data_IF_478726974181
#
_entry.id   IF_478726974181
#
_cell.length_a   1.000
_cell.length_b   1.000
_cell.length_c   1.000
_cell.angle_alpha   90.00
_cell.angle_beta   90.00
_cell.angle_gamma   90.00
#
_symmetry.space_group_name_H-M   'P 1'
#
loop_
_entity.id
_entity.type
_entity.pdbx_description
1 polymer ?
#
# COMPACT_ATOMS: atom_id res chain seq x y z
N UNK A 1 2.89 -16.61 -13.88
CA UNK A 1 3.11 -15.14 -14.28
C UNK A 1 4.23 -14.51 -13.32
N UNK A 2 4.60 -14.00 -13.68
CA UNK A 2 6.04 -13.50 -13.04
C UNK A 2 5.48 -11.41 -13.47
N UNK A 3 4.92 -10.98 -12.28
CA UNK A 3 4.25 -10.06 -12.53
C UNK A 3 5.55 -8.82 -12.16
N UNK A 4 6.38 -8.43 -12.89
CA UNK A 4 7.06 -7.75 -12.42
C UNK A 4 6.64 -5.75 -12.42
N UNK A 5 7.23 -4.98 -11.43
CA UNK A 5 6.40 -3.61 -10.97
C UNK A 5 7.71 -2.92 -10.96
N UNK A 6 7.05 -1.55 -11.85
CA UNK A 6 8.15 -0.61 -11.15
C UNK A 6 7.26 0.95 -10.17
N UNK A 7 7.58 1.32 -9.73
CA UNK A 7 6.91 2.66 -9.04
C UNK A 7 7.88 3.68 -8.72
N UNK A 8 7.94 4.97 -9.34
CA UNK A 8 8.36 5.66 -8.74
C UNK A 8 7.44 7.36 -8.23
N UNK A 9 7.63 8.03 -7.22
CA UNK A 9 7.54 9.08 -6.62
C UNK A 9 7.94 10.09 -7.31
N UNK A 10 6.81 10.82 -7.55
CA UNK A 10 7.25 12.40 -7.79
C UNK A 10 6.73 13.58 -6.16
N UNK A 11 7.49 14.27 -5.85
CA UNK A 11 6.75 15.35 -4.48
C UNK A 11 6.78 16.67 -4.66
N UNK A 12 6.05 17.07 -5.01
CA UNK A 12 5.51 18.80 -4.71
C UNK A 12 5.65 19.20 -3.67
N UNK A 13 6.72 20.31 -2.86
CA UNK A 13 6.23 21.12 -2.18
C UNK A 13 6.33 22.50 -2.35
N UNK A 14 5.57 22.97 -1.17
CA UNK A 14 5.26 24.42 -1.27
C UNK A 14 5.65 24.64 0.41
N UNK A 15 6.70 26.02 0.58
CA UNK A 15 7.35 26.39 1.65
C UNK A 15 7.89 25.10 2.54
N UNK A 16 8.29 23.85 2.25
CA UNK A 16 8.36 23.12 2.79
C UNK A 16 7.63 21.77 3.16
N UNK A 17 6.34 21.78 2.87
CA UNK A 17 5.11 21.22 2.98
C UNK A 17 4.87 20.72 2.04
N UNK A 18 4.86 18.96 2.17
CA UNK A 18 4.28 18.11 0.81
C UNK A 18 3.01 18.43 0.67
N UNK A 19 2.45 19.21 -0.70
CA UNK A 19 1.09 19.26 -1.32
C UNK A 19 0.62 17.71 -2.11
N UNK A 20 1.55 17.51 -2.54
CA UNK A 20 1.04 16.55 -3.94
C UNK A 20 2.15 15.58 -3.70
N UNK A 21 1.88 14.56 -4.62
CA UNK A 21 2.45 12.91 -4.44
C UNK A 21 1.96 12.84 -5.80
N UNK A 22 2.32 12.18 -6.52
CA UNK A 22 2.32 11.73 -7.91
C UNK A 22 3.23 10.02 -7.95
N UNK A 23 2.77 9.41 -8.24
CA UNK A 23 3.43 7.50 -8.20
C UNK A 23 2.77 7.51 -9.52
N UNK A 24 3.87 6.61 -10.23
CA UNK A 24 3.34 6.60 -11.42
C UNK A 24 4.10 4.92 -11.52
N UNK A 25 3.01 3.89 -11.91
CA UNK A 25 3.34 2.52 -12.06
C UNK A 25 3.91 2.13 -13.51
N UNK A 26 4.87 1.23 -13.25
CA UNK A 26 4.55 0.79 -14.68
C UNK A 26 4.81 -0.95 -13.85
N UNK A 27 3.53 -1.73 -14.47
CA UNK A 27 3.97 -3.00 -14.74
C UNK A 27 4.23 -3.70 -15.96
N UNK A 28 4.92 -5.39 -15.86
CA UNK A 28 5.16 -6.44 -17.36
C UNK A 28 4.94 -7.23 -16.83
N UNK A 29 4.61 -7.66 -17.92
CA UNK A 29 3.65 -9.10 -18.28
C UNK A 29 4.39 -9.46 -19.10
N UNK A 30 5.21 -10.80 -18.61
CA UNK A 30 6.44 -11.81 -19.13
C UNK A 30 5.43 -12.98 -20.10
N UNK A 31 4.57 -13.29 -20.95
CA UNK A 31 4.23 -14.17 -21.55
C UNK A 31 4.68 -15.13 -22.30
N UNK A 32 4.90 -16.08 -21.85
CA UNK A 32 5.61 -17.62 -22.46
C UNK A 32 4.65 -17.90 -23.36
N UNK A 33 4.75 -17.82 -24.95
CA UNK A 33 4.07 -18.39 -25.83
C UNK A 33 4.67 -19.90 -26.21
N UNK A 34 4.14 -20.69 -26.25
CA UNK A 34 4.03 -22.18 -26.45
C UNK A 34 3.89 -23.10 -27.51
N UNK A 35 3.71 -21.95 -28.54
CA UNK A 35 3.13 -22.56 -30.25
C UNK A 35 4.33 -22.36 -31.20
N UNK A 36 5.33 -23.07 -30.89
CA UNK A 36 6.49 -23.11 -32.30
C UNK A 36 7.57 -23.18 -31.85
N UNK A 37 8.57 -23.56 -32.46
CA UNK A 37 9.93 -23.86 -31.83
C UNK A 37 10.89 -22.76 -31.64
N UNK A 38 10.36 -21.36 -31.46
CA UNK A 38 11.17 -20.28 -31.42
C UNK A 38 10.63 -19.40 -30.10
N UNK A 39 11.41 -19.31 -29.22
CA UNK A 39 10.63 -18.84 -27.73
C UNK A 39 10.91 -17.16 -27.56
N UNK A 40 9.46 -16.77 -28.31
CA UNK A 40 9.09 -15.20 -28.43
C UNK A 40 8.46 -14.71 -27.09
N UNK A 41 9.27 -13.68 -26.33
CA UNK A 41 9.19 -13.34 -25.49
C UNK A 41 7.97 -11.88 -25.78
N UNK A 42 7.02 -11.80 -25.53
CA UNK A 42 6.28 -10.31 -25.42
C UNK A 42 6.13 -9.83 -24.24
N UNK A 43 6.47 -8.58 -24.21
CA UNK A 43 6.43 -8.04 -23.29
C UNK A 43 5.12 -7.11 -23.13
N UNK A 44 4.51 -6.74 -22.36
CA UNK A 44 3.08 -5.90 -22.38
C UNK A 44 3.43 -5.29 -20.99
N UNK A 45 3.90 -3.80 -21.14
CA UNK A 45 4.16 -2.54 -20.54
C UNK A 45 2.48 -2.29 -19.84
N UNK A 46 2.30 -2.00 -19.30
CA UNK A 46 0.92 -1.37 -18.75
C UNK A 46 1.48 0.36 -17.65
N UNK A 47 1.02 1.28 -17.90
CA UNK A 47 1.61 2.68 -16.99
C UNK A 47 0.26 3.17 -16.72
N UNK A 48 0.33 3.59 -15.28
CA UNK A 48 -0.85 3.96 -14.07
C UNK A 48 -0.87 4.77 -13.24
N UNK A 49 -1.34 6.29 -13.37
CA UNK A 49 -0.56 7.55 -12.02
C UNK A 49 -1.91 7.21 -11.57
N UNK A 50 -1.26 7.40 -10.53
CA UNK A 50 -2.01 7.86 -8.63
C UNK A 50 -1.24 8.98 -8.35
N UNK A 51 -2.55 10.08 -8.20
CA UNK A 51 -2.03 11.32 -7.94
C UNK A 51 -2.92 11.63 -6.07
N UNK A 52 -2.36 12.23 -5.20
CA UNK A 52 -2.49 12.21 -3.61
C UNK A 52 -2.13 13.77 -3.46
N UNK A 53 -3.22 14.67 -3.18
CA UNK A 53 -3.19 15.79 -2.67
C UNK A 53 -3.68 15.94 -1.57
N UNK A 54 -2.89 16.90 -0.73
CA UNK A 54 -2.58 17.25 0.79
C UNK A 54 -4.45 18.15 1.16
N UNK A 55 -4.77 18.32 -0.01
CA UNK A 55 -5.99 19.31 -0.21
C UNK A 55 -7.54 18.17 -0.35
N UNK A 56 -7.27 17.67 -0.87
CA UNK A 56 -8.48 16.57 -0.93
C UNK A 56 -7.99 15.22 0.26
N UNK A 57 -7.25 15.04 0.48
CA UNK A 57 -6.95 14.10 1.73
C UNK A 57 -7.58 15.19 2.87
N UNK A 58 -7.57 16.28 3.35
CA UNK A 58 -7.70 16.99 4.04
C UNK A 58 -9.23 17.35 4.11
N UNK A 59 -9.80 17.26 2.86
CA UNK A 59 -11.19 17.21 2.96
C UNK A 59 -12.00 16.06 3.10
N UNK A 60 -11.53 14.75 2.77
CA UNK A 60 -11.58 13.66 3.63
C UNK A 60 -11.79 13.34 4.49
N UNK A 61 -10.83 13.74 5.66
CA UNK A 61 -10.24 13.61 6.74
C UNK A 61 -11.42 14.22 8.06
N UNK A 62 -11.92 15.52 7.14
CA UNK A 62 -12.56 16.07 8.20
C UNK A 62 -13.61 15.82 8.66
N UNK A 63 -14.34 14.56 8.29
CA UNK A 63 -15.38 13.69 9.03
C UNK A 63 -14.87 12.49 9.82
N UNK A 64 -13.50 12.03 10.05
CA UNK A 64 -12.96 10.95 10.21
C UNK A 64 -12.26 11.17 11.93
N UNK A 65 -13.27 10.45 12.61
CA UNK A 65 -12.38 11.18 14.34
C UNK A 65 -10.52 10.16 14.18
N UNK A 66 -10.10 11.18 14.77
CA UNK A 66 -8.47 10.61 14.95
C UNK A 66 -7.69 10.27 13.27
N UNK A 67 -8.06 10.57 12.22
CA UNK A 67 -7.58 10.71 11.24
C UNK A 67 -6.14 11.17 11.53
N UNK A 68 -5.31 10.02 10.43
CA UNK A 68 -3.64 10.62 10.81
C UNK A 68 -3.47 11.79 10.12
N UNK A 69 -2.47 12.27 10.42
CA UNK A 69 -1.79 13.69 9.80
C UNK A 69 -1.38 13.31 8.18
N UNK A 70 -1.91 14.19 7.29
CA UNK A 70 -0.95 14.40 6.11
C UNK A 70 0.28 13.61 5.95
N UNK A 71 1.38 14.06 6.54
CA UNK A 71 2.73 13.03 6.83
C UNK A 71 2.73 11.81 7.23
N UNK A 72 1.82 11.55 7.56
CA UNK A 72 2.25 9.89 9.06
C UNK A 72 1.17 9.48 7.46
N UNK A 73 0.00 9.46 7.22
CA UNK A 73 -0.87 8.61 6.06
C UNK A 73 -0.10 8.32 4.86
N UNK A 74 1.19 9.35 4.60
CA UNK A 74 1.64 9.46 3.09
C UNK A 74 3.29 8.19 4.07
N UNK A 75 3.84 8.72 5.07
CA UNK A 75 4.62 7.13 5.25
C UNK A 75 4.11 6.10 5.55
N UNK A 76 3.28 6.05 6.05
CA UNK A 76 2.24 4.63 6.14
C UNK A 76 1.57 4.24 4.91
N UNK A 77 1.10 4.68 3.90
CA UNK A 77 0.61 4.62 2.08
C UNK A 77 2.03 4.04 1.66
N UNK A 78 3.22 4.69 1.23
CA UNK A 78 4.58 4.44 0.83
C UNK A 78 4.76 2.97 0.75
N UNK A 79 4.87 2.28 1.64
CA UNK A 79 5.27 0.72 2.35
C UNK A 79 4.09 0.05 0.97
N UNK A 80 2.74 0.09 1.46
CA UNK A 80 1.67 -0.55 0.65
C UNK A 80 1.90 -0.45 -0.87
N UNK A 81 2.22 0.90 -0.94
CA UNK A 81 2.33 1.49 -2.84
C UNK A 81 3.59 0.49 -3.16
N UNK A 82 4.82 1.06 -2.71
CA UNK A 82 5.90 0.65 -3.36
C UNK A 82 6.06 -0.99 -3.26
N UNK A 83 5.94 -1.29 -1.90
CA UNK A 83 6.38 -2.65 -1.69
C UNK A 83 7.82 -3.36 -1.48
N UNK A 84 8.52 -2.04 -1.71
CA UNK A 84 9.95 -2.17 -1.16
C UNK A 84 10.00 -1.19 -0.10
N UNK A 85 10.77 -1.48 0.82
CA UNK A 85 10.96 0.23 1.59
C UNK A 85 11.96 -0.21 2.51
N UNK A 86 12.51 1.23 3.18
CA UNK A 86 13.81 1.12 3.82
C UNK A 86 13.49 0.52 5.44
N UNK A 87 14.33 -0.42 6.21
CA UNK A 87 13.71 -0.86 7.58
C UNK A 87 12.93 0.12 8.31
N UNK A 88 14.22 1.31 8.05
CA UNK A 88 13.54 2.44 9.59
C UNK A 88 12.07 3.28 8.81
N UNK A 89 11.97 3.24 7.65
CA UNK A 89 10.62 3.78 7.71
C UNK A 89 9.58 2.49 7.44
N UNK A 90 9.81 1.46 7.17
CA UNK A 90 8.34 0.42 7.48
C UNK A 90 8.22 0.61 8.96
N UNK A 91 9.28 0.61 10.61
CA UNK A 91 9.05 0.12 11.05
C UNK A 91 8.31 1.35 11.94
N UNK A 92 8.62 2.76 11.08
CA UNK A 92 8.07 3.81 11.35
C UNK A 92 6.08 4.07 11.05
N UNK A 93 6.11 3.16 9.89
CA UNK A 93 4.50 2.93 9.14
C UNK A 93 3.94 2.20 10.47
N UNK A 94 4.54 0.90 10.67
CA UNK A 94 4.01 0.26 11.43
C UNK A 94 3.68 0.82 12.85
N UNK A 95 4.51 1.12 13.38
CA UNK A 95 4.44 2.50 14.88
C UNK A 95 3.22 3.16 14.34
N UNK A 96 3.03 4.04 13.66
CA UNK A 96 2.02 4.91 13.43
C UNK A 96 0.78 4.13 13.23
N UNK A 97 0.95 2.91 12.41
CA UNK A 97 -0.62 2.14 12.71
C UNK A 97 -1.09 1.24 13.79
N UNK A 98 0.24 0.95 14.65
CA UNK A 98 -0.11 0.78 15.84
C UNK A 98 -0.66 1.67 16.75
N UNK A 99 -1.59 2.25 17.02
CA UNK A 99 -1.97 3.71 17.40
C UNK A 99 -2.55 2.96 19.18
N UNK A 100 -2.56 1.96 19.62
CA UNK A 100 -2.91 1.92 20.81
C UNK A 100 -1.07 0.93 21.89
N UNK A 101 -0.44 0.83 20.90
CA UNK A 101 0.90 0.19 20.93
C UNK A 101 0.93 -0.94 21.79
N UNK A 102 0.29 -1.77 21.17
CA UNK A 102 -0.24 -3.18 21.37
C UNK A 102 1.31 -4.00 21.13
N UNK A 103 1.63 -3.24 20.29
CA UNK A 103 2.99 -3.93 19.51
C UNK A 103 2.51 -4.92 18.06
N UNK A 104 1.40 -5.02 17.50
CA UNK A 104 0.67 -5.58 16.54
C UNK A 104 -0.44 -4.71 15.84
N UNK A 105 -0.70 -4.76 14.80
CA UNK A 105 -1.47 -4.27 13.85
C UNK A 105 -2.80 -4.87 13.74
N UNK A 106 -3.84 -4.46 14.16
CA UNK A 106 -5.59 -5.02 14.42
C UNK A 106 -6.14 -4.76 13.19
N UNK A 107 -7.26 -5.16 13.12
CA UNK A 107 -8.57 -4.54 12.14
C UNK A 107 -8.62 -2.94 12.25
N UNK A 108 -8.92 -2.51 13.38
CA UNK A 108 -9.19 -1.39 13.81
C UNK A 108 -8.37 -0.08 13.36
N UNK A 109 -7.07 -0.75 13.65
CA UNK A 109 -6.06 -0.24 13.32
C UNK A 109 -6.03 0.13 11.82
N UNK A 110 -6.07 -0.56 10.59
CA UNK A 110 -6.07 -1.15 9.61
C UNK A 110 -7.61 -0.21 8.93
N UNK A 111 -8.68 0.02 9.87
CA UNK A 111 -9.95 0.70 9.28
C UNK A 111 -9.89 2.25 9.68
N UNK A 112 -8.96 2.60 10.27
CA UNK A 112 -8.60 4.04 10.00
C UNK A 112 -7.72 4.81 9.39
N UNK A 113 -7.28 3.70 8.50
CA UNK A 113 -6.20 4.04 7.02
C UNK A 113 -7.10 4.00 6.09
N UNK A 114 -7.45 2.14 5.52
CA UNK A 114 -7.91 1.67 4.41
C UNK A 114 -8.94 2.42 3.96
N UNK A 115 -10.38 2.78 4.23
CA UNK A 115 -11.03 3.94 3.72
C UNK A 115 -10.94 5.11 2.94
N UNK A 116 -9.98 5.50 3.63
CA UNK A 116 -8.90 6.55 2.58
C UNK A 116 -8.16 6.07 1.62
N UNK A 117 -7.84 5.17 1.07
CA UNK A 117 -7.49 4.85 -0.19
C UNK A 117 -8.54 3.62 -0.77
N UNK A 118 -8.91 3.25 -0.39
CA UNK A 118 -9.91 2.28 -0.85
C UNK A 118 -11.42 2.29 -0.10
N UNK A 119 -12.13 2.82 -0.83
CA UNK A 119 -13.11 3.52 -0.07
C UNK A 119 -14.80 2.08 -0.49
N UNK A 120 -14.16 1.20 -1.07
CA UNK A 120 -14.65 -0.26 -1.13
C UNK A 120 -14.42 -1.11 -0.11
N UNK A 121 -13.11 -1.04 0.57
CA UNK A 121 -12.55 -2.00 1.69
C UNK A 121 -13.94 -2.21 2.49
N UNK A 122 -14.08 -3.01 2.98
CA UNK A 122 -15.07 -3.58 3.62
C UNK A 122 -14.47 -4.70 4.95
N UNK A 123 -14.98 -4.56 6.14
CA UNK A 123 -14.18 -5.33 7.45
C UNK A 123 -14.12 -6.30 6.69
N UNK A 124 -14.93 -7.25 5.75
CA UNK A 124 -14.59 -9.05 6.00
C UNK A 124 -13.25 -8.63 4.86
N UNK A 125 -13.08 -7.86 4.05
CA UNK A 125 -11.85 -8.00 3.24
C UNK A 125 -10.71 -7.87 3.72
N UNK A 126 -11.06 -7.03 4.67
CA UNK A 126 -9.37 -6.25 5.59
C UNK A 126 -9.59 -7.38 6.50
N UNK A 127 -10.16 -7.94 7.34
CA UNK A 127 -9.93 -9.73 7.96
C UNK A 127 -9.26 -10.80 6.81
N UNK A 128 -9.57 -10.99 5.42
CA UNK A 128 -9.11 -11.83 4.78
C UNK A 128 -7.64 -11.16 4.59
N UNK A 129 -7.56 -10.35 4.58
CA UNK A 129 -5.48 -9.99 3.90
C UNK A 129 -4.93 -10.10 5.22
N UNK A 130 -5.70 -9.70 6.40
CA UNK A 130 -4.49 -9.93 8.07
C UNK A 130 -4.80 -11.45 7.63
N UNK A 131 -5.63 -12.20 7.49
CA UNK A 131 -5.36 -13.49 8.10
C UNK A 131 -4.44 -14.29 6.85
N UNK A 132 -4.22 -14.00 6.01
CA UNK A 132 -3.21 -13.94 4.58
C UNK A 132 -1.37 -13.99 5.58
N UNK A 133 -1.28 -13.13 6.54
CA UNK A 133 -0.02 -12.84 6.57
C UNK A 133 0.13 -12.99 8.37
N UNK A 134 -1.11 -13.16 8.83
CA UNK A 134 -0.96 -13.62 10.21
C UNK A 134 -0.47 -15.20 10.22
N UNK A 135 0.30 -15.43 10.89
CA UNK A 135 1.49 -16.88 10.90
C UNK A 135 0.55 -17.34 12.28
N UNK A 136 0.29 -16.43 13.59
CA UNK A 136 0.58 -16.95 14.71
C UNK A 136 -0.95 -17.13 14.92
N UNK A 137 -2.48 -16.97 14.12
CA UNK A 137 -3.47 -16.82 14.05
C UNK A 137 -4.24 -16.08 15.32
N UNK A 138 -3.57 -14.94 15.97
CA UNK A 138 -4.15 -14.28 17.03
C UNK A 138 -4.53 -13.08 16.25
N UNK A 139 -4.78 -12.84 15.26
CA UNK A 139 -6.15 -12.03 14.27
C UNK A 139 -5.78 -10.54 14.37
N UNK A 140 -4.12 -10.63 14.49
CA UNK A 140 -3.60 -9.20 14.23
C UNK A 140 -2.30 -9.40 13.71
N UNK A 141 -1.32 -8.40 13.19
CA UNK A 141 -0.14 -8.80 12.59
C UNK A 141 0.68 -8.06 13.55
N UNK A 142 1.86 -8.51 13.91
CA UNK A 142 3.16 -8.44 14.45
C UNK A 142 3.74 -7.34 13.60
N UNK A 143 5.54 -7.15 13.99
CA UNK A 143 6.09 -6.54 13.03
C UNK A 143 6.52 -7.67 11.78
N UNK A 144 6.87 -8.61 11.73
CA UNK A 144 7.69 -9.85 11.34
C UNK A 144 6.25 -10.03 10.21
N UNK A 145 5.07 -10.16 10.92
CA UNK A 145 3.95 -10.17 9.75
C UNK A 145 3.20 -9.01 8.99
N UNK A 146 3.34 -8.14 9.28
CA UNK A 146 3.72 -6.71 8.60
C UNK A 146 4.51 -6.65 7.88
N UNK A 147 5.75 -6.62 7.74
CA UNK A 147 6.73 -6.71 7.27
C UNK A 147 6.68 -7.61 5.63
N UNK A 148 6.38 -9.01 6.37
CA UNK A 148 5.91 -10.18 5.09
C UNK A 148 4.53 -9.79 4.49
N UNK A 149 3.54 -9.40 4.52
CA UNK A 149 2.72 -8.68 4.09
C UNK A 149 3.09 -7.74 2.98
N UNK A 150 4.11 -6.45 3.38
CA UNK A 150 4.35 -5.80 2.43
C UNK A 150 5.23 -6.36 1.29
N UNK A 151 6.51 -6.96 1.70
CA UNK A 151 6.81 -7.45 0.92
C UNK A 151 6.42 -8.69 -0.20
N UNK A 152 5.69 -9.65 0.20
CA UNK A 152 4.75 -10.11 -0.51
C UNK A 152 3.68 -9.75 -1.46
N UNK A 153 3.79 -8.25 -1.30
CA UNK A 153 2.67 -8.09 -2.40
C UNK A 153 1.37 -7.60 -2.14
N UNK A 154 1.13 -8.22 -0.76
CA UNK A 154 -0.47 -8.16 -0.56
C UNK A 154 -0.39 -6.87 -0.20
N UNK A 155 0.10 -5.80 0.75
CA UNK A 155 -0.12 -4.56 0.90
C UNK A 155 -0.82 -3.53 -0.72
N UNK A 156 -0.41 -4.26 -1.64
CA UNK A 156 -0.59 -3.99 -2.98
C UNK A 156 -2.16 -3.94 -3.19
N UNK A 157 -2.12 -5.45 -3.22
CA UNK A 157 -3.14 -5.87 -3.56
C UNK A 157 -4.80 -4.93 -2.80
N UNK A 158 -4.40 -4.99 -1.48
CA UNK A 158 -5.31 -4.20 -0.21
C UNK A 158 -5.62 -2.55 -0.69
N UNK A 159 -4.79 -1.97 -1.90
CA UNK A 159 -4.95 -0.24 -2.36
C UNK A 159 -4.89 -0.26 -3.78
N UNK A 160 -4.53 -1.38 -4.65
CA UNK A 160 -4.66 -0.85 -6.08
C UNK A 160 -5.95 -2.10 -6.84
N UNK A 161 -6.86 -2.57 -5.94
CA UNK A 161 -7.84 -3.86 -7.12
C UNK A 161 -8.66 -2.62 -7.47
N UNK A 162 -8.66 -1.24 -7.61
CA UNK A 162 -9.60 -0.35 -8.58
C UNK A 162 -8.81 0.86 -9.31
N UNK A 163 -7.27 0.40 -9.46
CA UNK A 163 -6.52 1.34 -9.99
C UNK A 163 -6.28 1.10 -11.56
#
# INVERSE_FOLDING_TARGET
>A
MNLEFTVTESITRYSGIINEIQYEFEEFTIEKSSLGMTNKREKRSRIYNATIKRKDYNILTRYIPDALSFNDFILVLRPFVMGYYQNDDLIKAFQILDKNHSGSIDIDDLANFLPIINEYATIDTLKNYIRKSDFNFNGSLNYDEFRSLILRGIGREMICIHV
#
